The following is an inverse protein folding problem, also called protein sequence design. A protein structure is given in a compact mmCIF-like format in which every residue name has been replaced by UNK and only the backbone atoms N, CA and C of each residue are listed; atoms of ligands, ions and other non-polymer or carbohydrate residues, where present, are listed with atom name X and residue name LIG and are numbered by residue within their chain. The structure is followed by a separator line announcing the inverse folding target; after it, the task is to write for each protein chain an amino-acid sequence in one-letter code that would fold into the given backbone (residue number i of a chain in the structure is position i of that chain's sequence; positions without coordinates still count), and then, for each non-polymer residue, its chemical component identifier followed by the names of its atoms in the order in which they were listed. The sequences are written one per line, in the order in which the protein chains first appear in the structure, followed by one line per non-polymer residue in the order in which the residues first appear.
data_IF_434057956202
#
_entry.id   IF_434057956202
#
_cell.length_a   1.000
_cell.length_b   1.000
_cell.length_c   1.000
_cell.angle_alpha   90.00
_cell.angle_beta   90.00
_cell.angle_gamma   90.00
#
_symmetry.space_group_name_H-M   'P 1'
#
loop_
_entity.id
_entity.type
_entity.pdbx_description
1 polymer ?
#
# COMPACT_ATOMS: atom_id res chain seq x y z
N UNK A 1 -12.04 -25.48 3.90
CA UNK A 1 -10.94 -24.74 3.35
C UNK A 1 -10.65 -23.34 3.66
N UNK A 2 -10.26 -22.99 4.68
CA UNK A 2 -10.14 -21.20 4.95
C UNK A 2 -9.40 -20.66 3.44
N UNK A 3 -10.07 -19.55 2.92
CA UNK A 3 -9.17 -18.53 2.09
C UNK A 3 -8.40 -18.11 2.78
N UNK A 4 -7.22 -18.26 2.46
CA UNK A 4 -5.91 -17.66 2.85
C UNK A 4 -6.14 -16.35 2.18
N UNK A 5 -6.41 -15.30 2.96
CA UNK A 5 -6.76 -13.79 2.53
C UNK A 5 -5.37 -13.47 1.95
N UNK A 6 -5.01 -13.32 0.91
CA UNK A 6 -3.90 -12.64 0.01
C UNK A 6 -3.69 -11.65 0.76
N UNK A 7 -2.63 -11.32 0.86
CA UNK A 7 -1.92 -9.58 0.67
C UNK A 7 -1.91 -8.73 -0.32
N UNK A 8 -2.66 -7.74 -0.44
CA UNK A 8 -2.62 -6.98 -1.57
C UNK A 8 -2.05 -5.65 -1.35
N UNK A 9 -1.14 -5.13 -2.53
CA UNK A 9 -0.64 -4.71 -3.03
C UNK A 9 -1.09 -2.68 -2.27
N UNK A 10 -0.16 -1.90 -1.53
CA UNK A 10 -1.10 -0.92 -0.72
C UNK A 10 -1.59 -1.46 0.51
N UNK A 11 -1.41 -2.54 1.18
CA UNK A 11 -2.35 -3.03 2.28
C UNK A 11 -1.48 -2.24 3.46
N UNK A 12 -2.21 -1.38 4.45
CA UNK A 12 -1.20 -1.00 5.95
C UNK A 12 -1.35 -1.87 6.97
N UNK A 13 -0.39 -2.07 7.50
CA UNK A 13 -0.62 -2.81 8.84
C UNK A 13 -0.23 -1.88 10.49
N UNK A 14 -0.85 -1.57 10.92
CA UNK A 14 -0.03 -0.58 12.30
C UNK A 14 -0.16 -1.30 13.87
N UNK A 15 0.98 -1.04 14.00
CA UNK A 15 1.15 -1.12 15.99
C UNK A 15 0.09 -0.18 16.89
N UNK A 16 -1.04 -1.08 17.48
CA UNK A 16 -1.75 0.12 18.30
C UNK A 16 -0.79 0.38 19.31
N UNK A 17 0.55 -0.14 20.04
CA UNK A 17 1.19 0.43 21.16
C UNK A 17 2.49 1.22 20.65
N UNK A 18 3.74 1.68 19.27
CA UNK A 18 4.07 2.26 19.42
C UNK A 18 3.99 3.04 17.99
N UNK A 19 2.81 2.98 17.10
CA UNK A 19 2.48 3.34 16.13
C UNK A 19 2.92 3.12 15.00
N UNK A 20 3.52 1.80 14.76
CA UNK A 20 4.83 1.35 13.63
C UNK A 20 3.84 1.13 12.72
N UNK A 21 4.11 1.51 11.18
CA UNK A 21 3.87 0.99 10.13
C UNK A 21 4.35 -0.39 9.43
N UNK A 22 3.51 -0.71 8.53
CA UNK A 22 4.16 -1.77 7.54
C UNK A 22 3.39 -1.69 6.49
N UNK A 23 4.02 -1.30 4.96
CA UNK A 23 3.26 -1.29 3.47
C UNK A 23 3.29 -2.40 2.67
N UNK A 24 2.56 -2.66 2.31
CA UNK A 24 2.80 -3.90 1.06
C UNK A 24 2.80 -3.61 -0.17
N UNK A 25 4.30 -3.74 -0.57
CA UNK A 25 4.93 -2.83 -1.86
C UNK A 25 4.06 -4.43 -2.39
N UNK A 26 4.30 -5.29 -2.61
CA UNK A 26 3.89 -6.36 -3.33
C UNK A 26 3.22 -7.48 -3.15
N UNK A 27 1.76 -7.75 -3.50
CA UNK A 27 0.89 -8.69 -2.68
C UNK A 27 1.61 -10.31 -3.23
N UNK A 28 1.35 -11.03 -2.44
CA UNK A 28 1.34 -12.57 -2.97
C UNK A 28 0.12 -13.04 -1.89
N UNK A 29 -0.10 -14.65 -2.70
CA UNK A 29 -0.56 -15.61 -2.36
C UNK A 29 -0.28 -16.14 -0.79
N UNK A 30 -0.71 -15.46 0.00
CA UNK A 30 -0.68 -15.45 1.16
C UNK A 30 -0.56 -14.63 2.32
N UNK A 31 -1.31 -15.30 3.67
CA UNK A 31 -1.92 -13.75 4.60
C UNK A 31 -0.50 -13.50 5.17
N UNK A 32 0.08 -11.90 5.41
CA UNK A 32 0.43 -11.27 6.04
C UNK A 32 0.19 -10.87 7.73
N UNK A 33 1.22 -11.77 8.29
CA UNK A 33 1.08 -11.50 9.92
C UNK A 33 1.84 -10.65 10.26
N UNK A 34 2.28 -9.71 10.39
CA UNK A 34 3.07 -8.64 11.14
C UNK A 34 3.34 -8.44 12.26
N UNK A 35 4.33 -8.24 13.80
CA UNK A 35 4.07 -8.22 14.28
C UNK A 35 5.12 -7.15 15.14
N UNK A 36 4.75 -6.13 15.87
CA UNK A 36 5.26 -5.46 16.65
C UNK A 36 5.06 -5.19 17.74
N UNK A 37 6.22 -4.51 18.66
CA UNK A 37 6.05 -4.77 20.11
C UNK A 37 5.85 -6.05 20.58
N UNK A 38 5.66 -7.32 20.31
CA UNK A 38 5.15 -8.50 20.33
C UNK A 38 3.82 -8.48 20.06
N UNK A 39 2.96 -7.77 19.15
CA UNK A 39 1.94 -7.93 19.40
C UNK A 39 1.50 -8.07 17.70
N UNK A 40 0.47 -8.93 17.45
CA UNK A 40 -0.14 -8.94 15.56
C UNK A 40 -0.51 -7.20 15.70
N UNK A 41 -0.03 -6.76 14.18
CA UNK A 41 -0.23 -5.73 13.90
C UNK A 41 -1.55 -5.75 13.58
N UNK A 42 -2.55 -4.47 12.84
CA UNK A 42 -3.74 -3.98 12.95
C UNK A 42 -3.88 -3.95 11.31
N UNK A 43 -4.45 -4.48 10.22
CA UNK A 43 -4.76 -3.90 8.92
C UNK A 43 -5.38 -2.87 9.01
N UNK A 44 -5.09 -1.90 8.34
CA UNK A 44 -6.25 -0.30 8.27
C UNK A 44 -6.81 -0.39 7.08
N UNK A 45 -8.06 -0.20 7.16
CA UNK A 45 -8.82 0.01 6.20
C UNK A 45 -8.36 1.03 4.90
N UNK A 46 -7.05 1.72 5.32
CA UNK A 46 -6.90 2.93 4.27
C UNK A 46 -5.56 2.25 3.63
N UNK A 47 -5.52 2.12 2.06
CA UNK A 47 -4.60 1.32 1.41
C UNK A 47 -3.52 2.73 1.02
N UNK A 48 -2.76 2.11 0.79
CA UNK A 48 -1.36 3.59 -0.23
C UNK A 48 -1.83 3.90 -1.27
N UNK A 49 -1.91 5.30 -1.85
CA UNK A 49 -2.07 5.90 -3.11
C UNK A 49 -0.91 5.14 -4.32
N UNK A 50 -1.39 4.48 -4.79
CA UNK A 50 -0.60 3.89 -5.84
C UNK A 50 -0.48 4.84 -7.53
N UNK A 51 0.22 5.19 -7.98
CA UNK A 51 0.41 6.11 -9.61
C UNK A 51 1.00 4.91 -10.36
N UNK A 52 0.62 4.67 -11.65
CA UNK A 52 1.25 4.25 -12.75
C UNK A 52 1.51 4.71 -13.85
N UNK A 53 2.48 4.85 -14.31
CA UNK A 53 2.71 5.41 -15.91
C UNK A 53 1.90 4.51 -17.07
N UNK A 54 1.24 4.91 -17.68
CA UNK A 54 0.72 4.50 -18.88
C UNK A 54 1.47 3.85 -19.96
N UNK A 55 2.85 4.52 -19.94
CA UNK A 55 4.02 4.28 -21.08
C UNK A 55 4.76 2.77 -20.68
N UNK A 56 5.97 2.83 -19.98
CA UNK A 56 6.05 2.10 -19.49
C UNK A 56 5.52 0.98 -18.48
N UNK A 57 4.59 1.63 -17.97
CA UNK A 57 4.25 0.33 -16.11
C UNK A 57 4.45 0.38 -15.29
N UNK A 58 5.87 1.60 -15.12
CA UNK A 58 5.95 1.54 -13.89
C UNK A 58 5.04 2.03 -12.69
N UNK A 59 5.12 1.86 -11.42
CA UNK A 59 4.88 2.11 -10.18
C UNK A 59 4.88 3.37 -9.31
N UNK A 60 4.42 4.27 -8.53
CA UNK A 60 5.10 4.72 -7.37
C UNK A 60 3.81 4.49 -6.38
N UNK A 61 4.26 4.33 -5.20
CA UNK A 61 3.63 4.50 -4.40
C UNK A 61 3.66 5.47 -3.45
N UNK A 62 2.73 5.65 -2.46
CA UNK A 62 2.39 7.44 -1.55
C UNK A 62 2.70 6.03 -0.45
N UNK A 63 3.79 6.47 0.76
CA UNK A 63 3.39 6.24 2.09
C UNK A 63 2.97 6.65 2.76
N UNK A 64 2.96 7.99 2.97
CA UNK A 64 2.48 8.90 3.53
C UNK A 64 2.01 10.43 2.57
N UNK A 65 0.22 10.52 2.98
CA UNK A 65 -0.17 11.64 2.11
C UNK A 65 0.65 13.18 3.02
N UNK A 66 1.06 14.05 2.80
CA UNK A 66 1.59 15.78 2.77
C UNK A 66 0.28 16.69 2.57
N UNK A 67 0.47 17.62 2.54
CA UNK A 67 -0.39 18.94 2.57
C UNK A 67 -0.29 19.66 0.88
N UNK A 68 -0.98 18.62 -0.07
CA UNK A 68 -0.99 19.01 -1.18
C UNK A 68 -1.04 17.31 -2.20
N UNK A 69 -1.48 18.18 -3.56
CA UNK A 69 -1.58 16.95 -4.80
C UNK A 69 0.01 16.23 -5.24
N UNK A 70 0.30 15.28 -4.82
CA UNK A 70 1.26 14.44 -5.67
C UNK A 70 0.56 14.70 -7.55
N UNK A 71 1.19 14.96 -8.14
CA UNK A 71 1.34 15.07 -9.66
C UNK A 71 2.99 14.09 -10.28
N UNK A 72 3.23 12.93 -9.82
CA UNK A 72 4.11 12.77 -10.46
C UNK A 72 4.09 12.20 -12.02
N UNK A 73 5.23 11.96 -12.33
CA UNK A 73 5.62 12.17 -13.99
C UNK A 73 6.39 10.68 -14.10
N UNK A 74 6.46 10.01 -15.40
CA UNK A 74 7.65 9.39 -15.88
C UNK A 74 6.84 8.79 -17.10
N UNK A 75 8.12 8.87 -17.94
CA UNK A 75 7.95 8.93 -19.30
C UNK A 75 7.65 10.59 -20.32
N UNK A 76 8.20 11.02 -19.52
CA UNK A 76 7.46 12.86 -19.53
C UNK A 76 5.72 12.90 -19.40
N UNK A 77 5.77 11.77 -19.21
CA UNK A 77 3.75 12.29 -18.79
C UNK A 77 3.17 12.15 -17.63
N UNK A 78 2.24 12.59 -17.34
CA UNK A 78 1.60 12.55 -15.81
C UNK A 78 1.06 10.84 -15.67
N UNK A 79 1.97 10.71 -14.52
CA UNK A 79 1.29 8.89 -13.93
C UNK A 79 -0.58 8.90 -13.45
N UNK A 80 -0.78 7.99 -13.84
CA UNK A 80 -2.27 8.14 -13.30
C UNK A 80 -2.52 7.38 -12.08
N UNK A 81 -3.20 8.26 -10.69
CA UNK A 81 -3.59 6.97 -9.51
C UNK A 81 -4.52 6.44 -9.90
N UNK A 82 -3.97 5.00 -9.23
CA UNK A 82 -5.10 3.62 -9.64
C UNK A 82 -6.01 3.85 -8.27
N UNK A 83 -7.49 3.88 -8.62
CA UNK A 83 -8.90 4.01 -7.79
C UNK A 83 -9.02 2.54 -7.46
N UNK A 84 -8.82 2.44 -6.16
CA UNK A 84 -8.43 1.82 -4.81
C UNK A 84 -10.01 1.01 -5.08
N UNK A 85 -10.20 -0.03 -4.88
CA UNK A 85 -11.05 -0.91 -5.07
C UNK A 85 -12.05 -0.91 -3.06
N UNK A 86 -13.01 -0.03 -3.21
CA UNK A 86 -13.23 -0.27 -1.83
C UNK A 86 -13.36 -1.65 -1.02
#
# INVERSE_FOLDING_TARGET
MSLQQANTVGDVYRCDVCGAEVSVIKGSQGSLAPRCCNLPMQLRPTRQGIYFCAICGAELMVLSEGPGELAPRCCNEPMVRRKQAA
#
